data_IF_818840406038
#
_entry.id   IF_818840406038
#
_cell.length_a   1.000
_cell.length_b   1.000
_cell.length_c   1.000
_cell.angle_alpha   90.00
_cell.angle_beta   90.00
_cell.angle_gamma   90.00
#
_symmetry.space_group_name_H-M   'P 1'
#
loop_
_entity.id
_entity.type
_entity.pdbx_description
1 polymer ?
#
# COMPACT_ATOMS: atom_id res chain seq x y z
N UNK A 1 13.00 -0.52 -9.13
CA UNK A 1 13.41 -0.69 -7.44
C UNK A 1 11.89 -0.74 -6.80
N UNK A 2 11.90 -0.88 -5.46
CA UNK A 2 10.68 -0.60 -4.49
C UNK A 2 11.22 0.54 -3.55
N UNK A 3 10.55 1.57 -3.44
CA UNK A 3 11.03 2.82 -2.36
C UNK A 3 10.05 3.05 -1.81
N UNK A 4 8.54 3.07 -2.40
CA UNK A 4 7.43 3.74 -1.88
C UNK A 4 7.15 2.71 -0.79
N UNK A 5 6.34 2.84 0.62
CA UNK A 5 6.21 1.95 1.61
C UNK A 5 4.96 2.68 2.55
N UNK A 6 4.11 1.86 2.74
CA UNK A 6 3.19 1.74 4.50
C UNK A 6 3.80 1.14 5.15
N UNK A 7 4.26 1.69 6.44
CA UNK A 7 5.00 1.09 7.74
C UNK A 7 3.81 1.17 8.25
N UNK A 8 3.34 -0.06 9.25
CA UNK A 8 2.51 -0.60 10.06
C UNK A 8 2.74 -0.78 11.52
N UNK A 9 1.97 -0.10 12.79
CA UNK A 9 2.14 -1.33 14.03
C UNK A 9 1.83 -2.84 13.37
N UNK A 10 2.52 -3.49 14.49
CA UNK A 10 2.01 -5.04 14.77
C UNK A 10 0.62 -5.12 15.09
N UNK A 11 0.16 -4.03 15.81
CA UNK A 11 -1.51 -3.86 16.39
C UNK A 11 -2.30 -4.10 14.95
N UNK A 12 -1.78 -3.18 14.01
CA UNK A 12 -2.34 -2.85 12.94
C UNK A 12 -2.87 -4.23 11.98
N UNK A 13 -2.10 -5.46 12.12
CA UNK A 13 -1.50 -6.38 11.26
C UNK A 13 -3.10 -6.77 11.09
N UNK A 14 -4.13 -7.04 12.12
CA UNK A 14 -5.36 -7.79 12.03
C UNK A 14 -6.07 -7.54 10.67
N UNK A 15 -5.91 -5.87 10.68
CA UNK A 15 -6.56 -5.05 10.04
C UNK A 15 -6.38 -4.87 8.71
N UNK A 16 -5.45 -5.10 8.46
CA UNK A 16 -4.75 -5.01 7.37
C UNK A 16 -5.48 -6.49 6.20
N UNK A 17 -5.98 -6.03 4.99
CA UNK A 17 -6.92 -6.73 3.85
C UNK A 17 -5.52 -6.67 3.05
N UNK A 18 -5.06 -5.82 2.59
CA UNK A 18 -4.36 -5.96 1.08
C UNK A 18 -3.31 -4.70 0.77
N UNK A 19 -2.33 -5.07 0.22
CA UNK A 19 -0.88 -4.33 -0.04
C UNK A 19 -0.93 -3.99 -1.62
N UNK A 20 -1.15 -3.09 -2.45
CA UNK A 20 -0.94 -2.98 -4.10
C UNK A 20 -0.28 -2.14 -4.45
N UNK A 21 0.10 -2.64 -5.29
CA UNK A 21 1.03 -1.41 -6.30
C UNK A 21 0.45 -1.34 -7.61
N UNK A 22 0.15 0.55 -7.88
CA UNK A 22 -0.71 0.84 -9.12
C UNK A 22 0.41 0.58 -10.47
N UNK A 23 1.19 -0.14 -10.90
CA UNK A 23 2.02 -0.28 -11.82
C UNK A 23 1.48 0.73 -12.74
N UNK A 24 0.63 0.70 -13.19
CA UNK A 24 -0.35 1.11 -14.60
C UNK A 24 -1.13 2.46 -14.51
N UNK A 25 -0.78 2.94 -13.43
CA UNK A 25 -1.04 4.20 -13.12
C UNK A 25 0.65 5.32 -13.48
N UNK A 26 0.40 6.39 -14.71
CA UNK A 26 0.82 7.22 -15.00
C UNK A 26 0.97 8.34 -14.91
N UNK A 27 2.27 9.40 -15.01
CA UNK A 27 1.67 10.83 -14.72
C UNK A 27 3.41 11.68 -13.83
N UNK A 28 4.12 10.30 -13.09
CA UNK A 28 5.24 10.54 -12.37
C UNK A 28 6.35 9.52 -13.08
N UNK A 29 7.60 9.32 -12.29
CA UNK A 29 8.41 8.49 -12.56
C UNK A 29 8.65 7.66 -11.56
N UNK A 30 7.29 7.35 -10.75
CA UNK A 30 6.88 7.02 -9.87
C UNK A 30 5.54 6.21 -9.38
N UNK A 31 5.17 5.01 -9.17
CA UNK A 31 3.85 4.64 -9.12
C UNK A 31 3.16 4.79 -7.97
N UNK A 32 1.91 4.89 -7.80
CA UNK A 32 1.07 4.68 -6.32
C UNK A 32 1.16 3.48 -5.40
N UNK A 33 1.54 3.26 -4.08
CA UNK A 33 0.71 2.12 -3.31
C UNK A 33 -0.23 2.71 -2.95
N UNK A 34 -0.68 1.45 -2.54
CA UNK A 34 -2.14 1.32 -1.64
C UNK A 34 -1.67 0.57 -0.66
N UNK A 35 -2.39 0.63 0.90
CA UNK A 35 -3.27 -0.56 1.96
C UNK A 35 -4.35 -0.08 2.23
N UNK A 36 -4.97 -1.75 1.66
CA UNK A 36 -6.08 -2.32 2.75
C UNK A 36 -6.75 -2.06 3.58
N UNK A 37 -7.40 -1.99 4.34
CA UNK A 37 -7.93 -2.11 5.47
C UNK A 37 -9.37 -2.62 5.78
N UNK A 38 -9.23 -3.60 6.60
CA UNK A 38 -10.41 -4.75 6.97
C UNK A 38 -11.64 -3.12 7.25
N UNK A 39 -13.24 -2.96 6.87
CA UNK A 39 -14.19 -2.24 7.46
C UNK A 39 -14.73 -3.30 8.45
N UNK A 40 -14.82 -2.50 9.82
CA UNK A 40 -15.67 -2.95 10.70
C UNK A 40 -17.12 -3.58 10.78
#
# INVERSE_FOLDING_TARGET
WRIDYFLASEELKERIEDAVIYSDIMGSDHCPVGLILKEN
#
